data_IF_640211034708
#
_entry.id   IF_640211034708
#
_cell.length_a   1.000
_cell.length_b   1.000
_cell.length_c   1.000
_cell.angle_alpha   90.00
_cell.angle_beta   90.00
_cell.angle_gamma   90.00
#
_symmetry.space_group_name_H-M   'P 1'
#
loop_
_entity.id
_entity.type
_entity.pdbx_description
1 polymer ?
#
# COMPACT_ATOMS: atom_id res chain seq x y z
N UNK A 1 5.70 6.25 14.01
CA UNK A 1 4.55 4.84 13.52
C UNK A 1 5.76 4.42 12.40
N UNK A 2 5.74 2.65 12.04
CA UNK A 2 6.81 2.21 11.67
C UNK A 2 5.72 1.93 10.15
N UNK A 3 6.31 2.26 8.63
CA UNK A 3 6.00 2.08 7.88
C UNK A 3 6.60 1.52 6.89
N UNK A 4 6.08 0.40 5.83
CA UNK A 4 6.96 0.03 4.55
C UNK A 4 6.71 0.37 3.17
N UNK A 5 7.27 0.68 2.58
CA UNK A 5 7.03 0.72 1.02
C UNK A 5 8.64 -0.12 0.47
N UNK A 6 7.70 -0.71 -0.73
CA UNK A 6 8.56 -1.42 -1.67
C UNK A 6 8.57 -0.51 -2.92
N UNK A 7 9.97 -0.36 -3.28
CA UNK A 7 10.13 1.00 -4.60
C UNK A 7 11.18 0.73 -5.36
N UNK A 8 10.92 1.30 -7.02
CA UNK A 8 11.88 1.62 -7.71
C UNK A 8 11.82 2.92 -7.76
N UNK A 9 13.67 3.03 -8.25
CA UNK A 9 13.58 4.36 -8.83
C UNK A 9 12.79 5.41 -9.56
N UNK A 10 11.53 4.55 -10.42
CA UNK A 10 10.62 4.87 -11.24
C UNK A 10 9.65 5.52 -9.94
N UNK A 11 9.33 5.22 -9.05
CA UNK A 11 8.26 5.96 -8.28
C UNK A 11 9.10 6.48 -7.32
N UNK A 12 10.59 6.90 -7.26
CA UNK A 12 10.97 7.90 -6.28
C UNK A 12 9.77 9.01 -5.97
N UNK A 13 9.69 9.72 -7.90
CA UNK A 13 8.66 11.00 -6.81
C UNK A 13 7.19 11.01 -6.30
N UNK A 14 7.08 10.13 -6.82
CA UNK A 14 5.21 9.90 -6.25
C UNK A 14 5.70 9.37 -4.28
N UNK A 15 7.00 8.85 -4.59
CA UNK A 15 7.17 8.37 -3.13
C UNK A 15 7.20 9.52 -2.31
N UNK A 16 7.92 10.73 -2.71
CA UNK A 16 7.75 12.30 -2.01
C UNK A 16 6.97 12.55 -1.70
N UNK A 17 5.76 12.65 -2.33
CA UNK A 17 3.98 13.36 -2.60
C UNK A 17 3.58 12.09 -1.41
N UNK A 18 3.63 10.85 -1.83
CA UNK A 18 2.44 10.77 -0.91
C UNK A 18 3.25 10.17 0.59
N UNK A 19 4.33 10.49 1.24
CA UNK A 19 5.69 10.51 2.43
C UNK A 19 4.87 12.66 3.06
N UNK A 20 4.89 13.39 1.57
CA UNK A 20 4.45 14.53 2.13
C UNK A 20 2.98 14.68 2.61
N UNK A 21 1.92 13.62 1.76
CA UNK A 21 0.57 13.65 2.45
C UNK A 21 0.20 13.18 3.87
N UNK A 22 1.24 11.90 4.09
CA UNK A 22 1.39 11.08 5.03
C UNK A 22 1.51 12.29 6.30
N UNK A 23 2.20 12.99 6.37
CA UNK A 23 3.00 13.69 7.20
C UNK A 23 2.28 14.76 7.60
N UNK A 24 1.74 15.62 6.27
CA UNK A 24 0.80 16.72 6.38
C UNK A 24 -0.42 16.02 7.62
N UNK A 25 -0.79 14.86 6.80
CA UNK A 25 -2.38 14.73 7.38
C UNK A 25 -2.38 14.20 8.66
N UNK A 26 -1.10 13.71 9.68
CA UNK A 26 -0.81 13.32 10.68
C UNK A 26 0.70 14.00 11.53
N UNK A 27 0.06 15.48 11.86
CA UNK A 27 1.45 16.45 12.00
C UNK A 27 1.95 16.31 13.17
N UNK A 28 1.34 15.20 14.15
CA UNK A 28 1.69 14.85 15.61
C UNK A 28 1.88 13.87 15.60
N UNK A 29 2.58 12.86 14.85
CA UNK A 29 3.03 11.63 14.66
C UNK A 29 4.64 11.98 13.83
N UNK A 30 4.99 10.97 14.23
CA UNK A 30 6.30 11.11 13.53
C UNK A 30 6.75 9.77 13.17
N UNK A 31 7.26 9.08 11.79
CA UNK A 31 7.51 8.25 10.82
C UNK A 31 8.87 7.21 10.68
N UNK A 32 8.96 5.98 11.09
CA UNK A 32 10.27 5.61 10.47
C UNK A 32 9.40 4.53 9.60
N UNK A 33 9.81 4.98 8.07
CA UNK A 33 10.09 4.39 6.79
C UNK A 33 11.06 3.14 5.93
N UNK A 34 10.89 2.40 6.01
CA UNK A 34 11.54 1.62 5.66
C UNK A 34 11.40 0.91 4.20
N UNK A 35 12.12 1.77 3.18
CA UNK A 35 12.12 1.36 2.35
C UNK A 35 12.83 0.12 1.32
N UNK A 36 12.29 -1.27 1.32
CA UNK A 36 12.05 -2.04 0.76
C UNK A 36 12.57 -2.84 -1.00
N UNK A 37 13.66 -2.60 -1.15
CA UNK A 37 14.31 -2.39 -2.70
C UNK A 37 15.62 -3.39 -3.30
N UNK A 38 15.31 -3.78 -4.23
CA UNK A 38 16.64 -4.06 -5.08
C UNK A 38 17.51 -3.23 -5.56
N UNK A 39 17.07 -1.82 -6.23
CA UNK A 39 17.44 -1.18 -6.83
C UNK A 39 18.21 0.35 -6.80
N UNK A 40 17.73 0.79 -5.93
CA UNK A 40 17.60 2.32 -5.55
C UNK A 40 18.69 2.74 -5.35
N UNK A 41 19.31 3.71 -5.62
CA UNK A 41 21.09 4.26 -5.25
C UNK A 41 21.00 5.27 -4.65
N UNK A 42 22.18 5.72 -4.22
CA UNK A 42 22.33 6.93 -3.13
C UNK A 42 21.35 8.27 -3.77
N UNK A 43 21.50 8.12 -5.17
CA UNK A 43 21.09 9.48 -5.69
C UNK A 43 19.11 9.42 -5.29
N UNK A 44 19.30 8.21 -5.69
CA UNK A 44 17.42 8.38 -5.25
C UNK A 44 17.20 8.69 -3.62
N UNK A 45 17.75 7.92 -2.87
CA UNK A 45 18.26 8.31 -1.36
C UNK A 45 18.33 9.64 -1.31
N UNK A 46 19.53 10.18 -1.66
CA UNK A 46 19.48 12.01 -1.27
C UNK A 46 18.08 12.75 -1.94
N UNK A 47 17.56 12.09 -3.01
CA UNK A 47 16.39 13.11 -3.61
C UNK A 47 14.97 12.58 -2.43
N UNK A 48 14.91 11.64 -2.22
CA UNK A 48 13.74 11.06 -1.30
C UNK A 48 14.11 12.41 0.28
N UNK A 49 15.35 12.36 0.70
CA UNK A 49 15.81 12.57 1.84
C UNK A 49 15.91 14.20 1.58
N UNK A 50 15.73 14.69 0.41
CA UNK A 50 16.01 16.20 0.03
C UNK A 50 14.55 16.75 -0.01
N UNK A 51 13.78 16.30 -0.19
CA UNK A 51 12.10 16.15 -0.40
C UNK A 51 11.13 15.89 0.84
N UNK A 52 11.70 15.35 1.90
CA UNK A 52 10.60 15.06 3.01
C UNK A 52 11.42 16.10 4.00
N UNK A 53 10.64 16.05 4.95
CA UNK A 53 10.53 17.15 6.64
C UNK A 53 11.33 15.64 7.34
N UNK A 54 12.72 15.63 7.38
CA UNK A 54 12.96 14.54 8.16
C UNK A 54 13.16 14.58 9.68
N UNK A 55 12.27 15.32 10.09
CA UNK A 55 12.28 15.81 12.14
C UNK A 55 11.12 14.84 12.25
N UNK A 56 10.25 14.66 10.85
CA UNK A 56 9.05 14.42 11.22
C UNK A 56 9.15 12.59 10.66
N UNK A 57 10.36 12.05 9.56
CA UNK A 57 10.16 11.12 8.64
C UNK A 57 11.15 10.76 8.57
N UNK A 58 11.66 9.48 9.32
CA UNK A 58 13.01 8.59 9.13
C UNK A 58 12.82 7.81 7.67
N UNK A 59 14.10 7.87 6.93
CA UNK A 59 14.07 6.73 6.14
C UNK A 59 15.44 5.85 6.42
N UNK A 60 14.93 4.82 6.45
CA UNK A 60 15.73 3.37 6.56
C UNK A 60 15.61 2.40 4.96
N UNK A 61 16.60 2.48 4.85
CA UNK A 61 17.28 1.74 3.78
C UNK A 61 17.21 0.44 3.63
N UNK A 62 16.57 -0.69 2.97
CA UNK A 62 16.36 -1.72 3.56
C UNK A 62 16.49 -2.55 1.99
N UNK A 63 17.70 -3.03 1.95
CA UNK A 63 18.49 -3.53 0.75
C UNK A 63 17.88 -4.92 0.65
N UNK A 64 17.13 -5.54 0.01
CA UNK A 64 16.58 -7.07 -0.25
C UNK A 64 17.34 -7.75 -1.13
N UNK A 65 18.41 -8.63 -0.63
CA UNK A 65 19.36 -9.61 -1.38
C UNK A 65 18.81 -10.15 -2.31
N UNK A 66 19.36 -10.59 -3.54
CA UNK A 66 18.80 -10.90 -4.65
C UNK A 66 18.67 -12.74 -4.81
N UNK A 67 19.46 -12.80 -3.56
CA UNK A 67 19.34 -14.77 -3.20
C UNK A 67 18.43 -14.60 -2.02
N UNK A 68 17.27 -13.76 -1.47
CA UNK A 68 16.85 -14.04 -0.29
C UNK A 68 15.47 -14.72 -0.33
N UNK A 69 14.84 -14.66 -1.44
CA UNK A 69 13.63 -15.99 -2.21
C UNK A 69 14.43 -16.68 -3.58
N UNK A 70 15.45 -17.44 -3.20
CA UNK A 70 15.92 -18.28 -3.83
C UNK A 70 14.81 -19.55 -3.98
N UNK A 71 14.70 -19.86 -5.16
CA UNK A 71 13.83 -20.66 -5.50
C UNK A 71 12.79 -20.43 -5.55
N UNK A 72 12.54 -19.33 -5.02
CA UNK A 72 10.86 -18.59 -5.80
C UNK A 72 10.72 -19.20 -7.04
N UNK A 73 9.17 -19.04 -7.95
CA UNK A 73 9.02 -18.89 -8.86
C UNK A 73 8.79 -17.33 -9.12
N UNK A 74 10.05 -16.98 -10.31
CA UNK A 74 10.24 -15.68 -10.69
C UNK A 74 9.98 -16.20 -12.55
N UNK A 75 9.34 -15.02 -12.75
CA UNK A 75 9.36 -14.68 -14.24
C UNK A 75 8.47 -13.07 -14.50
N UNK A 76 8.35 -12.86 -15.67
CA UNK A 76 8.40 -11.06 -16.02
C UNK A 76 6.89 -10.71 -15.49
N UNK A 77 5.98 -12.09 -15.35
CA UNK A 77 4.95 -12.42 -14.57
C UNK A 77 4.71 -11.60 -13.17
N UNK A 78 5.94 -12.48 -12.60
CA UNK A 78 6.11 -12.49 -11.34
C UNK A 78 7.15 -11.93 -10.91
N UNK A 79 7.21 -10.75 -10.67
CA UNK A 79 8.12 -9.78 -10.48
C UNK A 79 8.79 -10.32 -8.77
N UNK A 80 10.30 -10.20 -8.61
CA UNK A 80 10.36 -10.70 -7.08
C UNK A 80 10.06 -10.11 -6.28
N UNK A 81 9.84 -7.98 -6.54
CA UNK A 81 9.27 -7.43 -5.71
C UNK A 81 7.83 -7.90 -5.43
N UNK A 82 6.98 -8.90 -5.49
CA UNK A 82 6.03 -9.39 -4.48
C UNK A 82 5.92 -10.08 -3.39
N UNK A 83 7.70 -10.80 -3.47
CA UNK A 83 7.93 -11.47 -2.63
C UNK A 83 8.00 -10.21 -1.02
N UNK A 84 8.85 -9.11 -1.79
CA UNK A 84 9.13 -8.12 -0.63
C UNK A 84 8.19 -8.00 0.52
N UNK A 85 6.68 -7.83 -0.33
CA UNK A 85 5.55 -7.60 0.63
C UNK A 85 4.96 -8.99 1.46
N UNK A 86 5.04 -9.86 0.89
CA UNK A 86 4.50 -11.26 1.15
C UNK A 86 5.39 -11.16 2.16
N UNK A 87 6.61 -11.92 2.34
CA UNK A 87 7.70 -11.50 3.34
C UNK A 87 8.42 -10.84 3.91
N UNK A 88 7.61 -9.61 4.36
CA UNK A 88 8.26 -8.46 4.58
C UNK A 88 8.87 -8.62 6.52
N UNK A 89 8.21 -9.88 7.14
CA UNK A 89 8.53 -10.17 8.73
C UNK A 89 10.16 -10.80 8.69
N UNK A 90 10.76 -11.39 7.16
CA UNK A 90 11.43 -11.94 7.32
C UNK A 90 13.16 -10.97 7.51
N UNK A 91 12.84 -9.91 7.00
CA UNK A 91 13.86 -8.67 6.37
C UNK A 91 13.99 -7.68 7.69
N UNK A 92 12.25 -7.22 8.21
CA UNK A 92 12.33 -6.23 9.06
C UNK A 92 13.28 -6.43 10.56
N UNK A 93 13.42 -5.56 11.06
CA UNK A 93 13.59 -5.44 12.60
C UNK A 93 12.82 -6.90 13.30
N UNK A 94 13.74 -7.46 14.44
CA UNK A 94 13.21 -8.92 14.70
C UNK A 94 12.41 -8.59 15.96
N UNK A 95 12.47 -6.96 16.50
CA UNK A 95 11.99 -6.49 17.77
C UNK A 95 10.70 -5.76 16.93
N UNK A 96 10.55 -5.61 15.62
CA UNK A 96 9.26 -4.72 15.45
C UNK A 96 7.96 -6.04 15.41
N UNK A 97 7.13 -5.72 15.79
CA UNK A 97 5.95 -6.79 15.72
C UNK A 97 4.79 -6.09 15.22
N UNK A 98 4.94 -4.90 14.21
CA UNK A 98 3.84 -4.65 13.71
C UNK A 98 4.53 -3.69 12.84
N UNK A 99 3.71 -3.81 11.60
CA UNK A 99 4.10 -2.38 10.34
C UNK A 99 2.76 -1.90 9.16
N UNK A 100 2.70 -1.29 8.89
CA UNK A 100 2.00 -0.31 8.08
C UNK A 100 2.51 -0.44 6.89
N UNK A 101 2.02 -1.36 5.37
CA UNK A 101 2.63 -0.98 4.19
C UNK A 101 1.72 -0.18 3.43
N UNK A 102 2.02 0.44 2.58
CA UNK A 102 1.83 1.58 1.81
C UNK A 102 2.47 1.38 0.34
N UNK A 103 1.46 1.30 -0.54
CA UNK A 103 2.17 1.12 -1.76
C UNK A 103 2.46 2.93 -2.30
N UNK A 104 3.15 2.82 -3.41
CA UNK A 104 3.58 4.78 -3.32
C UNK A 104 2.92 5.30 -4.55
N UNK A 105 2.01 4.61 -4.59
CA UNK A 105 0.35 5.09 -5.51
C UNK A 105 -0.94 5.72 -4.77
N UNK A 106 -0.32 6.05 -3.71
CA UNK A 106 -1.51 6.11 -3.05
C UNK A 106 -1.51 7.68 -2.35
N UNK A 107 -1.98 8.52 -1.33
CA UNK A 107 -2.57 9.59 -0.98
C UNK A 107 -2.61 9.41 0.69
N UNK A 108 -2.67 9.98 1.63
CA UNK A 108 -3.04 10.10 2.91
C UNK A 108 -3.77 11.18 3.27
N UNK A 109 -4.75 11.68 3.06
CA UNK A 109 -5.44 12.92 3.10
C UNK A 109 -6.50 12.76 5.04
N UNK A 110 -6.24 12.07 5.80
CA UNK A 110 -6.84 11.94 6.76
C UNK A 110 -5.49 11.13 7.95
N UNK A 111 -6.17 11.26 9.17
CA UNK A 111 -5.43 10.61 10.31
C UNK A 111 -5.39 8.80 9.70
N UNK A 112 -4.10 8.11 10.58
CA UNK A 112 -4.35 6.99 10.32
C UNK A 112 -3.96 6.09 11.40
N UNK A 113 -3.89 6.60 12.41
CA UNK A 113 -3.41 6.44 14.22
C UNK A 113 -4.44 5.23 14.37
N UNK A 114 -5.88 5.50 14.33
CA UNK A 114 -6.57 4.22 14.52
C UNK A 114 -6.43 3.03 13.69
N UNK A 115 -5.55 3.09 12.55
CA UNK A 115 -5.23 2.05 11.42
C UNK A 115 -4.18 1.49 11.97
N UNK A 116 -3.30 1.91 12.83
CA UNK A 116 -2.25 1.57 13.05
C UNK A 116 -1.85 0.88 13.98
N UNK A 117 -3.20 1.50 15.28
CA UNK A 117 -3.30 1.14 16.29
C UNK A 117 -4.13 -0.55 16.92
N UNK A 118 -4.84 -0.34 15.42
CA UNK A 118 -5.66 -1.96 15.27
C UNK A 118 -5.31 -3.13 15.97
N UNK A 119 -6.05 -3.81 16.94
CA UNK A 119 -5.45 -4.87 17.27
C UNK A 119 -6.16 -5.97 15.71
N UNK A 120 -5.09 -6.81 15.47
CA UNK A 120 -4.93 -7.70 14.55
C UNK A 120 -5.45 -9.09 15.31
N UNK A 121 -5.94 -9.10 16.28
CA UNK A 121 -6.43 -10.33 16.97
C UNK A 121 -5.95 -12.26 16.27
N UNK A 122 -4.27 -11.87 16.16
CA UNK A 122 -3.79 -13.01 15.35
C UNK A 122 -4.18 -12.82 14.20
N UNK A 123 -4.62 -11.80 13.78
CA UNK A 123 -4.19 -12.48 12.04
C UNK A 123 -3.07 -11.40 11.35
N UNK A 124 -2.93 -12.40 10.65
CA UNK A 124 -1.53 -11.64 9.66
C UNK A 124 -1.49 -10.59 9.16
N UNK A 125 -2.76 -10.05 8.38
CA UNK A 125 -2.77 -8.79 7.95
C UNK A 125 -3.80 -8.21 8.62
N UNK A 126 -4.22 -7.36 8.31
CA UNK A 126 -5.40 -6.11 8.04
C UNK A 126 -5.38 -5.53 6.98
N UNK A 127 -6.54 -5.36 5.63
CA UNK A 127 -6.56 -4.86 4.65
C UNK A 127 -7.91 -4.44 3.93
N UNK A 128 -7.76 -3.59 3.07
CA UNK A 128 -9.14 -3.30 2.50
C UNK A 128 -9.58 -3.94 1.47
N UNK A 129 -10.90 -4.48 0.97
CA UNK A 129 -11.67 -5.02 0.05
C UNK A 129 -12.32 -3.68 -1.35
N UNK A 130 -11.79 -4.28 -2.43
CA UNK A 130 -12.30 -2.92 -3.12
C UNK A 130 -13.55 -3.80 -4.14
N UNK A 131 -13.83 -4.97 -3.67
CA UNK A 131 -14.78 -6.09 -4.64
C UNK A 131 -16.04 -6.06 -4.18
N UNK A 132 -16.97 -6.02 -4.98
CA UNK A 132 -18.48 -6.33 -5.05
C UNK A 132 -18.67 -7.88 -5.40
N UNK A 133 -19.98 -8.10 -4.61
CA UNK A 133 -19.68 -9.74 -4.24
C UNK A 133 -20.09 -11.13 -5.83
N UNK A 134 -20.32 -9.96 -6.32
CA UNK A 134 -20.40 -10.92 -8.21
C UNK A 134 -18.46 -11.11 -8.41
N UNK A 135 -17.72 -9.88 -8.01
CA UNK A 135 -16.79 -10.29 -8.36
C UNK A 135 -15.47 -10.93 -7.39
N UNK A 136 -16.22 -10.73 -6.44
CA UNK A 136 -15.23 -11.83 -4.67
C UNK A 136 -15.76 -13.38 -5.35
N UNK A 137 -17.30 -13.70 -5.53
CA UNK A 137 -17.36 -14.91 -6.26
C UNK A 137 -16.47 -15.41 -7.36
N UNK A 138 -16.62 -14.75 -8.63
CA UNK A 138 -15.02 -15.27 -9.30
C UNK A 138 -13.76 -15.51 -8.77
N UNK A 139 -13.35 -14.17 -7.89
CA UNK A 139 -12.05 -14.54 -7.42
C UNK A 139 -12.08 -15.63 -6.18
N UNK A 140 -12.79 -15.86 -5.56
CA UNK A 140 -13.21 -16.81 -4.70
C UNK A 140 -13.09 -18.86 -5.21
N UNK A 141 -13.37 -18.89 -6.58
CA UNK A 141 -13.55 -19.32 -7.33
C UNK A 141 -12.09 -19.92 -8.26
N UNK A 142 -12.03 -18.66 -8.48
CA UNK A 142 -10.34 -19.01 -9.49
C UNK A 142 -9.24 -18.85 -8.27
N UNK A 143 -9.28 -18.76 -7.07
CA UNK A 143 -8.31 -18.66 -6.45
C UNK A 143 -8.29 -19.83 -5.18
N UNK A 144 -9.49 -20.24 -5.28
CA UNK A 144 -9.94 -21.21 -4.29
C UNK A 144 -9.49 -20.91 -2.98
N UNK A 145 -10.82 -19.86 -2.66
CA UNK A 145 -10.47 -18.83 -1.31
C UNK A 145 -11.90 -19.77 -0.68
N UNK A 146 -11.82 -19.49 0.73
CA UNK A 146 -12.95 -19.84 1.70
C UNK A 146 -14.05 -18.96 1.29
N UNK A 147 -15.43 -19.92 1.66
CA UNK A 147 -16.68 -19.03 0.79
C UNK A 147 -17.26 -17.73 1.56
N UNK A 148 -16.64 -17.86 2.31
CA UNK A 148 -17.10 -16.74 3.40
C UNK A 148 -15.96 -15.29 3.36
N UNK A 149 -14.83 -15.72 2.38
CA UNK A 149 -13.75 -15.03 2.40
C UNK A 149 -13.81 -13.60 1.29
N UNK A 150 -13.24 -12.74 1.84
CA UNK A 150 -13.52 -11.03 1.17
C UNK A 150 -12.01 -10.95 0.50
N UNK A 151 -11.83 -10.79 -1.01
CA UNK A 151 -10.53 -10.45 -2.00
C UNK A 151 -10.43 -9.05 -1.53
N UNK A 152 -9.07 -9.05 -1.40
CA UNK A 152 -8.90 -7.91 -0.74
C UNK A 152 -7.59 -7.01 -1.25
N UNK A 153 -7.48 -6.18 -1.45
CA UNK A 153 -6.59 -5.14 -2.36
C UNK A 153 -5.60 -5.07 -1.64
N UNK A 154 -3.81 -5.66 -1.83
CA UNK A 154 -2.91 -5.33 -1.51
C UNK A 154 -1.89 -4.60 -1.27
N UNK A 155 -2.64 -2.89 -1.78
CA UNK A 155 -1.86 -1.35 -1.43
C UNK A 155 -1.83 -0.84 -0.35
N UNK A 156 -2.68 -1.24 0.83
CA UNK A 156 -2.39 -0.60 2.20
C UNK A 156 -3.10 -1.82 3.11
N UNK A 157 -2.08 -2.35 3.99
CA UNK A 157 -1.72 -3.42 4.81
C UNK A 157 -1.36 -3.05 6.15
N UNK A 158 -1.63 -3.31 6.75
CA UNK A 158 -1.48 -3.67 8.84
C UNK A 158 -0.59 -4.96 8.63
N UNK A 159 0.46 -5.43 9.25
CA UNK A 159 0.91 -6.60 9.18
C UNK A 159 1.37 -6.53 10.40
N UNK A 160 1.14 -7.98 11.02
CA UNK A 160 1.15 -8.30 12.29
C UNK A 160 3.08 -9.46 12.16
N UNK A 161 3.65 -8.60 12.46
CA UNK A 161 5.18 -9.31 12.09
C UNK A 161 5.74 -10.29 13.00
N UNK A 162 4.79 -9.92 14.24
CA UNK A 162 5.37 -11.36 15.09
C UNK A 162 4.56 -12.60 14.96
N UNK A 163 3.12 -12.84 14.57
CA UNK A 163 2.46 -14.20 13.32
C UNK A 163 3.00 -14.49 12.30
N UNK A 164 3.80 -13.14 11.59
CA UNK A 164 4.22 -14.26 10.36
C UNK A 164 5.26 -14.28 10.74
N UNK A 165 6.36 -14.03 11.47
CA UNK A 165 7.52 -14.70 11.81
C UNK A 165 7.15 -16.15 12.39
N UNK A 166 6.58 -16.43 13.38
CA UNK A 166 6.28 -17.91 14.20
C UNK A 166 5.24 -18.35 12.90
N UNK A 167 4.45 -18.03 12.10
CA UNK A 167 3.75 -18.82 11.71
C UNK A 167 3.32 -18.92 9.66
N UNK A 168 3.99 -17.59 9.44
CA UNK A 168 4.24 -17.65 7.76
C UNK A 168 5.20 -18.78 7.25
N UNK A 169 4.58 -19.67 6.06
CA UNK A 169 5.20 -20.72 5.33
C UNK A 169 5.43 -20.62 4.05
N UNK A 170 7.08 -20.19 3.81
CA UNK A 170 7.46 -20.30 2.59
C UNK A 170 6.93 -20.52 1.44
N UNK A 171 7.06 -22.17 1.83
CA UNK A 171 6.78 -23.08 0.72
C UNK A 171 5.35 -23.30 0.54
N UNK A 172 4.31 -22.92 0.94
CA UNK A 172 3.53 -23.23 0.70
C UNK A 172 2.47 -21.78 -0.09
N UNK A 173 3.43 -20.54 0.17
CA UNK A 173 3.40 -19.96 -0.74
C UNK A 173 3.80 -19.97 -1.74
N UNK A 174 5.12 -20.78 -2.41
CA UNK A 174 5.85 -20.87 -3.88
C UNK A 174 4.87 -22.31 -4.26
N UNK A 175 4.25 -23.10 -3.47
CA UNK A 175 3.76 -24.33 -3.98
C UNK A 175 2.46 -23.77 -4.37
N UNK A 176 1.65 -22.63 -3.55
CA UNK A 176 0.63 -21.75 -4.51
C UNK A 176 0.57 -21.20 -5.53
N UNK A 177 1.52 -20.63 -5.90
CA UNK A 177 2.41 -19.79 -7.10
C UNK A 177 2.50 -20.87 -8.15
N UNK A 178 3.16 -21.97 -8.17
CA UNK A 178 3.19 -22.58 -9.19
C UNK A 178 1.96 -23.55 -9.41
N UNK A 179 1.00 -23.88 -8.50
CA UNK A 179 -0.07 -24.50 -8.63
C UNK A 179 -1.16 -23.40 -9.33
N UNK A 180 -1.10 -22.16 -9.10
CA UNK A 180 -1.92 -21.44 -9.59
C UNK A 180 -1.55 -20.66 -10.64
N UNK A 181 -0.25 -20.56 -11.15
CA UNK A 181 0.38 -19.68 -12.10
C UNK A 181 -0.65 -19.69 -13.46
N UNK A 182 -1.46 -20.51 -13.93
CA UNK A 182 -1.84 -19.68 -14.87
C UNK A 182 -3.44 -18.75 -14.64
N UNK A 183 -3.71 -18.72 -13.52
CA UNK A 183 -4.99 -18.33 -13.20
C UNK A 183 -4.71 -17.06 -12.49
N UNK A 184 -3.48 -17.09 -11.93
CA UNK A 184 -2.65 -15.43 -11.26
C UNK A 184 -2.86 -14.35 -12.16
N UNK A 185 -3.88 -13.39 -11.55
CA UNK A 185 -3.93 -12.16 -12.95
C UNK A 185 -3.10 -10.61 -12.08
N UNK A 186 -3.12 -10.99 -10.75
CA UNK A 186 -2.38 -9.77 -9.74
C UNK A 186 -1.70 -10.64 -8.54
N UNK A 187 -0.19 -10.82 -9.43
CA UNK A 187 -0.01 -12.01 -8.75
C UNK A 187 0.33 -11.91 -7.38
N UNK A 188 0.90 -10.69 -6.29
CA UNK A 188 1.15 -10.15 -5.10
C UNK A 188 -0.29 -10.59 -4.58
N UNK A 189 -0.99 -9.77 -5.27
CA UNK A 189 -2.98 -9.52 -4.32
C UNK A 189 -3.30 -10.89 -4.41
N UNK A 190 -3.46 -11.78 -5.14
CA UNK A 190 -3.65 -12.87 -5.47
C UNK A 190 -3.57 -14.25 -4.88
N UNK A 191 -1.72 -13.99 -4.50
CA UNK A 191 -1.25 -15.11 -3.58
C UNK A 191 -2.05 -14.92 -2.36
N UNK A 192 -2.02 -13.52 -1.94
CA UNK A 192 -1.96 -13.07 -0.36
C UNK A 192 -3.59 -13.30 -0.03
N UNK A 193 -4.59 -12.90 -1.06
CA UNK A 193 -5.87 -13.52 -1.06
C UNK A 193 -6.11 -14.94 -1.05
N UNK A 194 -5.42 -15.83 -1.78
CA UNK A 194 -5.67 -17.58 -1.71
C UNK A 194 -5.04 -18.21 -0.57
N UNK A 195 -3.95 -17.43 -0.22
CA UNK A 195 -3.17 -18.06 1.11
C UNK A 195 -3.23 -17.76 2.57
N UNK A 196 -3.75 -16.82 2.66
CA UNK A 196 -4.04 -15.84 3.91
C UNK A 196 -5.72 -15.11 3.99
N UNK A 197 -6.51 -15.59 3.25
CA UNK A 197 -7.87 -14.70 3.53
C UNK A 197 -8.43 -15.12 4.50
N UNK A 198 -8.16 -16.58 5.47
CA UNK A 198 -8.71 -16.52 6.47
C UNK A 198 -7.98 -16.04 7.70
N UNK A 199 -6.60 -15.49 7.61
CA UNK A 199 -5.83 -14.41 8.18
C UNK A 199 -5.58 -13.56 8.15
N UNK A 200 -6.79 -13.12 7.46
CA UNK A 200 -6.71 -11.40 7.23
C UNK A 200 -8.36 -10.89 7.87
N UNK A 201 -7.92 -9.68 8.44
CA UNK A 201 -9.32 -8.55 9.38
C UNK A 201 -9.35 -7.99 8.00
N UNK A 202 -10.59 -7.46 7.69
CA UNK A 202 -11.16 -6.88 6.60
C UNK A 202 -11.50 -5.28 7.15
N UNK A 203 -10.65 -3.91 6.59
CA UNK A 203 -11.01 -2.61 6.39
C UNK A 203 -11.94 -2.24 5.23
N UNK A 204 -12.74 -1.29 5.96
CA UNK A 204 -13.17 -0.17 5.25
C UNK A 204 -11.94 0.23 4.23
N UNK A 205 -12.65 0.05 2.67
CA UNK A 205 -12.07 0.30 1.61
C UNK A 205 -12.71 2.17 1.11
N UNK A 206 -13.53 2.17 1.86
CA UNK A 206 -14.26 3.97 1.33
C UNK A 206 -13.43 4.70 2.86
N UNK A 207 -12.75 4.27 3.87
CA UNK A 207 -11.94 4.95 4.82
C UNK A 207 -10.34 4.40 4.28
N UNK A 208 -10.14 3.37 4.26
CA UNK A 208 -8.45 3.39 4.53
C UNK A 208 -8.00 2.73 2.85
N UNK A 209 -9.07 2.63 1.33
CA UNK A 209 -8.09 2.21 0.15
C UNK A 209 -8.74 2.66 -0.68
N UNK A 210 -9.82 4.13 -0.69
CA UNK A 210 -10.32 4.58 -2.12
C UNK A 210 -10.24 4.74 -2.84
N UNK A 211 -10.89 3.77 -4.07
CA UNK A 211 -10.18 4.40 -5.47
C UNK A 211 -11.34 5.11 -6.14
N UNK A 212 -10.86 5.53 -7.16
CA UNK A 212 -12.06 6.25 -8.29
C UNK A 212 -13.17 4.85 -8.62
N UNK A 213 -12.11 3.49 -9.13
CA UNK A 213 -13.65 3.28 -9.68
C UNK A 213 -14.15 2.15 -8.44
N UNK A 214 -13.64 2.43 -7.28
CA UNK A 214 -14.51 1.62 -6.28
C UNK A 214 -15.19 2.89 -5.69
N UNK A 215 -14.92 4.25 -5.69
CA UNK A 215 -16.40 5.29 -5.62
C UNK A 215 -17.57 5.10 -6.08
N UNK A 216 -16.76 4.98 -7.65
CA UNK A 216 -18.02 5.18 -8.82
C UNK A 216 -19.20 3.58 -8.74
N UNK A 217 -18.35 2.52 -8.61
CA UNK A 217 -19.06 1.35 -8.17
C UNK A 217 -20.07 1.76 -7.01
N UNK A 218 -19.61 2.21 -5.79
CA UNK A 218 -20.24 2.14 -4.62
C UNK A 218 -21.35 3.14 -5.56
N UNK A 219 -21.39 4.16 -5.90
CA UNK A 219 -22.18 5.28 -5.75
C UNK A 219 -23.15 4.86 -6.96
N UNK A 220 -23.26 3.65 -8.15
CA UNK A 220 -23.50 3.85 -9.15
C UNK A 220 -24.95 2.14 -8.34
N UNK A 221 -23.91 1.65 -7.44
CA UNK A 221 -25.02 0.74 -6.75
C UNK A 221 -26.58 1.10 -6.41
N UNK A 222 -27.77 0.72 -6.53
CA UNK A 222 -29.03 1.07 -6.37
C UNK A 222 -29.47 1.28 -4.87
N UNK A 223 -28.65 0.61 -3.79
CA UNK A 223 -28.44 0.07 -2.74
C UNK A 223 -28.19 1.20 -1.95
N UNK A 224 -27.23 2.14 -2.62
CA UNK A 224 -26.84 3.59 -2.26
C UNK A 224 -27.16 4.58 -2.59
N UNK A 225 -27.95 4.60 -3.40
CA UNK A 225 -28.59 5.81 -3.39
C UNK A 225 -29.12 7.18 -2.95
N UNK A 226 -29.62 6.53 -1.98
CA UNK A 226 -30.03 7.82 -0.63
C UNK A 226 -28.52 7.84 -0.01
N UNK A 227 -27.06 7.34 -0.41
CA UNK A 227 -25.93 7.31 0.86
C UNK A 227 -25.09 7.39 -0.16
N UNK A 228 -24.99 8.40 -1.47
CA UNK A 228 -23.80 8.47 -2.06
C UNK A 228 -22.89 9.64 -1.69
N UNK A 229 -21.36 8.81 -1.85
CA UNK A 229 -20.33 9.58 -1.34
C UNK A 229 -19.72 10.71 -1.95
N UNK A 230 -20.13 12.41 -1.95
CA UNK A 230 -19.43 12.87 -2.46
C UNK A 230 -17.78 13.40 -2.66
N UNK A 231 -17.56 14.67 -3.04
CA UNK A 231 -16.35 14.56 -2.94
C UNK A 231 -16.06 15.13 -1.42
N UNK A 232 -17.19 15.89 -0.87
CA UNK A 232 -16.88 16.62 0.48
C UNK A 232 -16.89 15.22 1.85
N UNK A 233 -17.85 14.26 1.18
CA UNK A 233 -17.93 13.38 2.34
C UNK A 233 -16.57 12.51 1.95
N UNK A 234 -15.75 12.48 0.95
CA UNK A 234 -14.51 11.71 0.77
C UNK A 234 -13.32 12.62 1.77
N UNK A 235 -13.55 14.09 1.14
CA UNK A 235 -12.64 14.74 2.10
C UNK A 235 -12.52 14.50 3.24
N UNK A 236 -13.24 14.60 4.16
CA UNK A 236 -14.06 14.33 5.46
C UNK A 236 -14.00 12.68 5.92
N UNK A 237 -13.97 11.97 5.46
CA UNK A 237 -13.83 10.91 6.39
C UNK A 237 -13.02 9.78 5.52
N UNK A 238 -12.53 9.46 4.68
CA UNK A 238 -11.62 8.97 3.75
C UNK A 238 -10.64 9.34 4.48
N UNK A 239 -9.52 8.02 4.91
CA UNK A 239 -7.95 8.58 5.26
C UNK A 239 -7.42 8.37 4.32
N UNK A 240 -7.20 7.41 3.26
CA UNK A 240 -6.53 6.99 2.39
C UNK A 240 -7.06 6.66 1.45
N UNK A 241 -6.51 7.33 0.25
CA UNK A 241 -6.82 7.44 -1.46
C UNK A 241 -5.62 6.43 -2.17
N UNK A 242 -6.16 5.39 -2.98
CA UNK A 242 -4.88 4.62 -3.83
C UNK A 242 -5.60 4.70 -5.33
N UNK A 243 -4.48 5.04 -5.86
CA UNK A 243 -4.43 5.46 -7.72
C UNK A 243 -3.97 3.87 -7.96
N UNK A 244 -4.56 2.96 -7.79
CA UNK A 244 -4.89 1.51 -8.26
C UNK A 244 -4.70 1.49 -9.59
N UNK A 245 -3.66 0.80 -10.29
CA UNK A 245 -3.56 0.14 -11.52
C UNK A 245 -3.02 0.69 -12.74
N UNK A 246 -3.38 1.43 -14.02
CA UNK A 246 -2.27 1.92 -14.63
C UNK A 246 -3.03 3.70 -15.01
N UNK A 247 -3.97 3.78 -14.37
CA UNK A 247 -4.91 5.39 -14.18
C UNK A 247 -3.94 5.98 -13.12
N UNK A 248 -2.90 7.02 -13.41
CA UNK A 248 -2.27 7.33 -12.40
C UNK A 248 -2.62 9.12 -12.86
N UNK A 249 -3.02 9.59 -11.23
CA UNK A 249 -3.03 11.70 -11.36
C UNK A 249 -1.61 12.09 -12.32
N UNK A 250 -0.25 11.34 -11.88
CA UNK A 250 0.64 12.15 -12.87
C UNK A 250 0.77 11.23 -14.00
N UNK A 251 -0.06 11.01 -14.83
CA UNK A 251 0.11 10.88 -16.14
C UNK A 251 -1.23 12.18 -16.75
N UNK A 252 -0.76 12.49 -18.10
CA UNK A 252 -1.42 13.33 -18.55
C UNK A 252 -2.94 12.87 -19.05
N UNK A 253 -3.19 11.87 -18.72
CA UNK A 253 -4.36 10.60 -19.31
C UNK A 253 -5.19 10.65 -18.07
N UNK A 254 -5.04 10.74 -16.97
CA UNK A 254 -5.87 10.36 -15.65
C UNK A 254 -7.18 10.45 -15.77
N UNK A 255 -8.26 9.89 -15.29
CA UNK A 255 -9.49 9.63 -15.60
C UNK A 255 -9.99 9.09 -13.84
N UNK A 256 -10.50 10.72 -13.30
CA UNK A 256 -10.90 10.16 -11.69
C UNK A 256 -11.41 11.67 -11.25
N UNK A 257 -11.91 11.78 -10.33
CA UNK A 257 -12.12 12.98 -9.72
C UNK A 257 -11.08 12.81 -8.57
N UNK A 258 -10.73 12.11 -7.81
CA UNK A 258 -9.88 11.65 -6.91
C UNK A 258 -8.46 12.44 -6.70
N UNK A 259 -7.94 12.77 -8.22
CA UNK A 259 -6.74 13.25 -8.50
C UNK A 259 -6.51 14.66 -7.69
N UNK A 260 -7.76 15.43 -7.62
CA UNK A 260 -7.68 16.64 -6.84
C UNK A 260 -6.71 16.45 -5.58
N UNK A 261 -6.49 15.06 -5.10
CA UNK A 261 -6.15 15.15 -3.19
C UNK A 261 -4.45 15.19 -4.08
N UNK A 262 -4.22 14.08 -5.23
CA UNK A 262 -2.23 14.08 -5.00
C UNK A 262 -2.24 15.59 -5.99
N UNK A 263 -2.87 15.59 -6.72
CA UNK A 263 -2.13 17.57 -6.90
C UNK A 263 -2.57 18.35 -5.88
N UNK A 264 -3.37 18.44 -4.96
CA UNK A 264 -2.90 18.97 -3.80
C UNK A 264 -1.43 18.69 -2.70
N UNK A 265 -1.41 17.61 -2.62
CA UNK A 265 0.17 17.53 -1.99
C UNK A 265 1.38 17.73 -2.60
N UNK A 266 1.14 17.30 -4.05
CA UNK A 266 2.33 17.72 -5.16
C UNK A 266 2.38 19.10 -5.27
N UNK A 267 1.46 20.17 -4.93
CA UNK A 267 1.65 21.58 -4.55
C UNK A 267 2.26 22.06 -3.65
N UNK A 268 1.75 21.11 -2.51
CA UNK A 268 2.21 21.73 -1.33
C UNK A 268 4.05 20.94 -1.27
N UNK A 269 4.66 20.17 -1.67
CA UNK A 269 5.88 19.63 -1.75
C UNK A 269 7.08 20.51 -2.95
N UNK A 270 6.13 20.77 -3.95
CA UNK A 270 6.64 21.80 -4.64
C UNK A 270 6.97 23.48 -3.98
N UNK A 271 5.79 23.80 -2.80
CA UNK A 271 5.61 25.44 -2.49
C UNK A 271 6.90 24.80 -1.50
N UNK A 272 6.91 23.82 -0.57
CA UNK A 272 8.13 23.55 0.52
C UNK A 272 10.02 23.26 -0.23
N UNK A 273 10.14 22.64 -1.73
CA UNK A 273 10.93 22.78 -1.76
C UNK A 273 11.09 24.24 -2.34
N UNK A 274 10.44 25.30 -2.48
CA UNK A 274 10.83 26.32 -3.20
C UNK A 274 11.39 27.12 -1.71
N UNK A 275 10.76 27.19 -0.67
CA UNK A 275 11.66 27.18 0.87
C UNK A 275 12.52 26.96 1.41
N UNK A 276 12.93 25.79 1.23
CA UNK A 276 14.29 25.41 1.13
C UNK A 276 15.84 25.82 -0.10
N UNK A 277 14.75 26.52 -0.91
CA UNK A 277 15.79 26.83 -1.95
C UNK A 277 16.67 28.34 -1.52
N UNK A 278 15.38 29.19 -1.03
CA UNK A 278 16.30 30.44 -0.98
C UNK A 278 17.16 30.86 0.74
N UNK A 279 16.66 29.80 1.52
CA UNK A 279 17.61 29.83 2.74
C UNK A 279 19.05 29.11 2.51
N UNK A 280 19.51 29.04 1.33
CA UNK A 280 21.13 28.49 1.01
C UNK A 280 21.56 29.56 0.40
N UNK A 281 20.93 30.31 0.24
CA UNK A 281 21.76 31.50 -0.31
C UNK A 281 22.68 32.39 0.23
N UNK A 282 22.85 32.22 2.15
CA UNK A 282 23.24 33.16 2.62
C UNK A 282 24.56 32.78 3.48
#
# INVERSE_FOLDING_TARGET
MNILVTIDSNYAEQLTVMLTSLITSNSNEKFDVYLAHSSLTENDFNFIKRSVDNDMCSITNVVIPDDMFAGAPVTDRYPKEMYYRIFAAKYLPQDMDKILYLDPDIVVINEISDLYSMDLRGNYFAAASHVDKNLKRINGIRLDMPEDSTYINSGVMLMNLKELRENQNVREVYDYIENKKLFLLLPDQDVLNGVYADKTMHLDALIYNLSDRYLNFYNANPKNIGNKKDMRWVAHNTSIIHYCGRNKPWKNNYRGDLGVFYYYYENILKRGKNKYAFCKND
#
